data_IF_485022289336
#
_entry.id   IF_485022289336
#
_cell.length_a   1.000
_cell.length_b   1.000
_cell.length_c   1.000
_cell.angle_alpha   90.00
_cell.angle_beta   90.00
_cell.angle_gamma   90.00
#
_symmetry.space_group_name_H-M   'P 1'
#
loop_
_entity.id
_entity.type
_entity.pdbx_description
1 polymer ?
#
# COMPACT_ATOMS: atom_id res chain seq x y z
N UNK A 1 17.60 -3.52 -2.11
CA UNK A 1 17.02 -3.89 -3.02
C UNK A 1 16.66 -3.77 -4.53
N UNK A 2 16.29 -4.25 -5.33
CA UNK A 2 15.83 -3.63 -6.55
C UNK A 2 14.63 -2.74 -6.25
N UNK A 3 14.67 -1.60 -6.79
CA UNK A 3 12.67 -0.27 -6.37
C UNK A 3 12.99 -0.41 -7.80
N UNK A 4 13.74 -0.71 -9.01
CA UNK A 4 13.35 -0.11 -10.38
C UNK A 4 11.94 -1.13 -10.98
N UNK A 5 12.03 -2.58 -10.19
CA UNK A 5 10.67 -3.18 -10.67
C UNK A 5 10.27 -4.07 -9.37
N UNK A 6 9.87 -3.39 -8.37
CA UNK A 6 8.97 -3.93 -7.50
C UNK A 6 7.28 -3.48 -7.72
N UNK A 7 6.79 -4.42 -7.47
CA UNK A 7 5.39 -4.34 -7.61
C UNK A 7 4.68 -4.03 -6.18
N UNK A 8 3.56 -3.37 -5.79
CA UNK A 8 3.18 -3.07 -4.48
C UNK A 8 1.68 -3.41 -4.83
N UNK A 9 1.40 -4.25 -3.72
CA UNK A 9 0.14 -4.60 -3.91
C UNK A 9 -0.99 -3.85 -2.61
N UNK A 10 -1.66 -2.43 -2.68
CA UNK A 10 -2.00 -2.16 -1.51
C UNK A 10 -3.83 -2.19 -1.25
N UNK A 11 -4.05 -2.87 0.22
CA UNK A 11 -5.54 -3.16 0.25
C UNK A 11 -5.87 -1.88 1.48
N UNK A 12 -6.51 -1.12 1.54
CA UNK A 12 -7.42 0.15 2.29
C UNK A 12 -8.24 -0.96 3.02
N UNK A 13 -8.93 -1.40 3.20
CA UNK A 13 -9.62 -2.54 3.57
C UNK A 13 -11.27 -1.58 4.49
N UNK A 14 -11.30 -1.02 3.09
CA UNK A 14 -12.50 -0.40 2.76
C UNK A 14 -13.40 -0.64 1.39
N UNK A 15 -13.01 -1.61 0.71
CA UNK A 15 -13.00 -2.50 -0.68
C UNK A 15 -11.95 -1.94 -1.83
N UNK A 16 -11.35 -0.77 -0.87
CA UNK A 16 -9.96 -0.14 -2.61
C UNK A 16 -9.21 -1.09 -2.16
N UNK A 17 -8.55 -1.90 -3.69
CA UNK A 17 -7.24 -2.39 -3.88
C UNK A 17 -6.76 -1.90 -4.95
N UNK A 18 -5.35 -1.76 -4.89
CA UNK A 18 -4.64 -1.12 -6.01
C UNK A 18 -3.39 -2.13 -6.23
N UNK A 19 -2.98 -1.62 -7.12
CA UNK A 19 -1.43 -1.92 -7.47
C UNK A 19 -0.80 -1.12 -8.19
N UNK A 20 0.64 -0.97 -7.53
CA UNK A 20 1.50 0.25 -7.87
C UNK A 20 2.82 -0.43 -8.32
N UNK A 21 3.69 -0.01 -9.09
CA UNK A 21 5.09 -0.27 -9.51
C UNK A 21 5.95 0.83 -9.04
N UNK A 22 7.23 0.32 -8.25
CA UNK A 22 8.39 1.43 -8.47
C UNK A 22 7.85 2.64 -7.53
N UNK A 23 6.90 2.52 -6.50
CA UNK A 23 6.64 3.57 -5.69
C UNK A 23 7.52 4.37 -4.58
N UNK A 24 8.74 3.41 -4.10
CA UNK A 24 9.85 4.03 -3.57
C UNK A 24 10.43 4.77 -4.51
N UNK A 25 10.42 4.60 -6.04
CA UNK A 25 11.12 5.57 -7.33
C UNK A 25 10.21 6.37 -7.28
N UNK A 26 9.41 6.88 -7.27
CA UNK A 26 8.41 7.72 -7.78
C UNK A 26 8.39 8.79 -6.65
N UNK A 27 8.03 8.12 -5.72
CA UNK A 27 7.61 9.26 -4.25
C UNK A 27 6.55 9.64 -3.83
N UNK A 28 5.67 9.18 -5.25
CA UNK A 28 4.06 10.11 -4.91
C UNK A 28 3.32 9.65 -3.75
N UNK A 29 2.47 10.15 -3.08
CA UNK A 29 1.65 9.92 -2.28
C UNK A 29 0.82 9.18 -2.80
N UNK A 30 0.35 7.91 -1.74
CA UNK A 30 -1.27 7.69 -2.45
C UNK A 30 -2.27 8.39 -2.13
N UNK A 31 -3.06 9.17 -2.37
CA UNK A 31 -4.48 9.90 -2.14
C UNK A 31 -5.40 9.14 -1.73
N UNK A 32 -6.57 8.79 -0.68
CA UNK A 32 -7.47 8.29 -0.36
C UNK A 32 -7.89 8.74 0.26
N UNK A 33 -9.33 8.56 0.57
CA UNK A 33 -10.76 9.49 2.04
C UNK A 33 -11.51 8.07 2.16
N UNK A 34 -11.33 7.86 3.44
CA UNK A 34 -12.03 7.05 4.32
C UNK A 34 -13.59 7.54 4.48
N UNK A 35 -14.43 6.66 3.75
CA UNK A 35 -16.31 7.56 4.11
C UNK A 35 -16.56 7.50 5.28
N UNK A 36 -16.25 6.13 6.36
CA UNK A 36 -16.95 6.37 7.22
C UNK A 36 -16.00 6.57 8.82
N UNK A 37 -16.63 7.23 10.15
CA UNK A 37 -15.26 6.60 11.11
C UNK A 37 -15.19 5.15 11.24
N UNK A 38 -14.09 5.05 11.89
CA UNK A 38 -13.68 3.91 12.09
C UNK A 38 -12.08 3.51 12.01
N UNK A 39 -11.78 2.51 12.80
CA UNK A 39 -10.33 1.54 12.46
C UNK A 39 -10.00 0.90 11.17
N UNK A 40 -9.00 1.35 10.53
CA UNK A 40 -9.10 0.63 9.43
C UNK A 40 -7.56 -0.19 9.39
N UNK A 41 -7.25 -1.26 8.57
CA UNK A 41 -5.73 -1.74 8.54
C UNK A 41 -5.41 -1.55 7.02
N UNK A 42 -4.43 -1.19 6.91
CA UNK A 42 -4.13 -0.99 5.64
C UNK A 42 -2.96 -2.33 5.49
N UNK A 43 -3.16 -2.66 4.77
CA UNK A 43 -2.04 -3.95 3.86
C UNK A 43 -1.19 -3.59 2.68
N UNK A 44 0.42 -3.24 2.88
CA UNK A 44 1.23 -3.41 1.80
C UNK A 44 1.77 -4.56 1.76
N UNK A 45 1.93 -5.30 0.30
CA UNK A 45 2.64 -6.24 -0.25
C UNK A 45 3.68 -5.99 -1.18
N UNK A 46 5.19 -5.70 -0.88
CA UNK A 46 6.42 -5.50 -2.17
C UNK A 46 6.61 -6.79 -2.48
N UNK A 47 6.80 -6.72 -4.04
CA UNK A 47 7.29 -7.78 -4.75
C UNK A 47 8.14 -7.78 -6.04
N UNK A 48 9.23 -8.67 -5.91
CA UNK A 48 10.13 -8.44 -7.29
C UNK A 48 10.87 -9.63 -7.46
N UNK A 49 12.03 -9.48 -8.63
CA UNK A 49 12.71 -11.21 -8.48
C UNK A 49 13.41 -11.36 -7.51
N UNK A 50 13.72 -10.84 -6.58
CA UNK A 50 14.64 -11.34 -5.31
C UNK A 50 13.50 -11.57 -4.43
N UNK A 51 12.72 -11.26 -4.09
CA UNK A 51 11.62 -11.52 -3.11
C UNK A 51 10.25 -11.30 -2.71
N UNK A 52 9.41 -11.16 -1.57
CA UNK A 52 8.52 -10.53 -0.91
C UNK A 52 8.65 -9.95 0.02
N UNK A 53 7.79 -8.74 0.48
CA UNK A 53 7.82 -7.90 2.03
C UNK A 53 6.48 -7.69 2.15
N UNK A 54 6.15 -7.48 3.53
CA UNK A 54 4.80 -7.07 3.66
C UNK A 54 4.61 -6.13 4.96
N UNK A 55 4.16 -4.93 5.33
CA UNK A 55 4.07 -3.98 5.95
C UNK A 55 2.75 -3.65 6.54
N UNK A 56 2.63 -3.25 7.44
CA UNK A 56 0.49 -3.22 7.76
C UNK A 56 0.79 -1.96 8.89
N UNK A 57 -0.06 -0.94 8.20
CA UNK A 57 -0.71 0.03 9.06
C UNK A 57 -2.07 -0.05 9.85
N UNK A 58 -2.22 0.74 10.71
CA UNK A 58 -3.34 1.15 11.51
C UNK A 58 -3.86 2.50 10.98
N UNK A 59 -5.06 2.91 11.06
CA UNK A 59 -5.23 4.42 10.52
C UNK A 59 -6.57 4.25 11.50
N UNK A 60 -6.63 5.32 12.19
CA UNK A 60 -8.22 5.76 13.07
C UNK A 60 -8.44 7.19 12.39
N UNK A 61 -10.11 6.40 12.03
CA UNK A 61 -10.59 7.57 11.20
C UNK A 61 -11.75 7.94 12.55
N UNK A 62 -11.81 9.48 12.76
CA UNK A 62 -13.08 9.92 13.65
C UNK A 62 -13.63 10.81 13.00
#
# INVERSE_FOLDING_TARGET
GDTTSTRYQVDLMDGVRAIYENLTVTDEPIQHRYEKPGVYRVNVKAENSAGHDQATLYIQVT
#
